data_IF_064161025682
#
_entry.id   IF_064161025682
#
_cell.length_a   1.000
_cell.length_b   1.000
_cell.length_c   1.000
_cell.angle_alpha   90.00
_cell.angle_beta   90.00
_cell.angle_gamma   90.00
#
_symmetry.space_group_name_H-M   'P 1'
#
loop_
_entity.id
_entity.type
_entity.pdbx_description
1 polymer ?
#
# COMPACT_ATOMS: atom_id res chain seq x y z
N UNK A 1 -6.92 10.25 3.44
CA UNK A 1 -6.69 9.82 2.64
C UNK A 1 -8.19 10.10 1.77
N UNK A 2 -7.83 10.23 0.20
CA UNK A 2 -8.95 10.80 -0.41
C UNK A 2 -9.36 9.16 -1.29
N UNK A 3 -8.83 8.22 -1.60
CA UNK A 3 -8.52 6.96 -2.18
C UNK A 3 -7.61 6.07 -1.82
N UNK A 4 -7.95 4.82 -2.08
CA UNK A 4 -7.34 3.55 -1.74
C UNK A 4 -7.31 2.96 -3.18
N UNK A 5 -6.06 2.16 -3.85
CA UNK A 5 -5.85 1.34 -5.10
C UNK A 5 -6.22 -0.06 -4.23
N UNK A 6 -7.28 -0.86 -4.83
CA UNK A 6 -7.74 -2.29 -4.61
C UNK A 6 -8.00 -3.04 -5.47
N UNK A 7 -7.13 -4.59 -5.13
CA UNK A 7 -7.09 -5.39 -6.55
C UNK A 7 -8.67 -5.67 -7.10
N UNK A 8 -8.72 -5.83 -7.78
CA UNK A 8 -10.10 -6.06 -8.53
C UNK A 8 -10.79 -7.21 -7.99
N UNK A 9 -10.08 -8.61 -7.37
CA UNK A 9 -10.65 -9.55 -7.02
C UNK A 9 -10.92 -9.68 -5.47
N UNK A 10 -11.23 -8.08 -4.71
CA UNK A 10 -11.48 -7.65 -3.60
C UNK A 10 -12.57 -7.11 -3.67
N UNK A 11 -13.34 -6.63 -4.54
CA UNK A 11 -14.72 -5.73 -4.91
C UNK A 11 -15.68 -6.49 -5.64
N UNK A 12 -16.60 -6.41 -4.41
CA UNK A 12 -18.27 -6.61 -5.19
C UNK A 12 -19.11 -5.71 -5.58
N UNK A 13 -19.37 -5.45 -6.49
CA UNK A 13 -20.71 -4.31 -6.15
C UNK A 13 -22.31 -4.48 -5.83
N UNK A 14 -22.22 -3.49 -4.86
CA UNK A 14 -23.50 -3.45 -4.23
C UNK A 14 -24.66 -2.64 -4.95
N UNK A 15 -24.71 -1.62 -6.02
CA UNK A 15 -25.75 -0.94 -6.85
C UNK A 15 -25.23 -1.94 -7.73
N UNK A 16 -26.34 -1.87 -9.18
CA UNK A 16 -26.55 -2.80 -10.10
C UNK A 16 -25.65 -2.04 -11.30
N UNK A 17 -24.28 -2.88 -11.62
CA UNK A 17 -23.48 -2.27 -12.48
C UNK A 17 -22.62 -3.35 -13.24
N UNK A 18 -22.63 -3.05 -14.51
CA UNK A 18 -21.58 -3.92 -15.39
C UNK A 18 -20.13 -4.51 -14.68
N UNK A 19 -19.79 -5.16 -15.61
CA UNK A 19 -18.56 -5.77 -15.28
C UNK A 19 -17.06 -4.54 -15.73
N UNK A 20 -17.29 -3.92 -16.63
CA UNK A 20 -16.59 -2.91 -17.23
C UNK A 20 -16.77 -1.52 -16.21
N UNK A 21 -17.99 -1.31 -15.76
CA UNK A 21 -18.22 -0.57 -14.75
C UNK A 21 -17.22 -0.48 -13.43
N UNK A 22 -17.55 -1.76 -12.89
CA UNK A 22 -16.82 -2.57 -11.91
C UNK A 22 -14.86 -2.51 -11.78
N UNK A 23 -14.77 -2.52 -12.70
CA UNK A 23 -13.15 -2.50 -13.18
C UNK A 23 -12.65 -1.18 -13.72
N UNK A 24 -13.16 -0.42 -14.25
CA UNK A 24 -12.62 0.60 -14.89
C UNK A 24 -12.96 2.32 -14.75
N UNK A 25 -14.31 2.21 -13.56
CA UNK A 25 -14.43 3.48 -12.23
C UNK A 25 -14.20 3.44 -11.02
N UNK A 26 -13.95 4.83 -10.83
CA UNK A 26 -13.98 4.80 -9.18
C UNK A 26 -15.05 4.74 -8.80
N UNK A 27 -15.11 4.15 -6.98
CA UNK A 27 -16.56 3.65 -6.42
C UNK A 27 -16.22 4.05 -4.89
N UNK A 28 -17.28 4.01 -3.99
CA UNK A 28 -17.67 4.46 -2.61
C UNK A 28 -17.50 2.97 -2.19
N UNK A 29 -16.56 3.13 -1.28
CA UNK A 29 -16.78 2.00 0.07
C UNK A 29 -16.64 2.75 1.40
N UNK A 30 -18.17 1.72 2.53
CA UNK A 30 -18.16 2.65 3.57
C UNK A 30 -17.69 1.25 4.36
N UNK A 31 -17.21 2.14 5.50
CA UNK A 31 -17.24 1.46 6.53
C UNK A 31 -17.29 1.98 7.87
N UNK A 32 -17.52 1.02 9.15
CA UNK A 32 -17.89 2.08 9.95
C UNK A 32 -18.87 3.49 9.90
N UNK A 33 -19.37 3.94 9.17
CA UNK A 33 -19.78 4.87 9.12
C UNK A 33 -19.14 6.05 7.80
N UNK A 34 -17.67 5.85 7.77
CA UNK A 34 -16.54 6.52 6.76
C UNK A 34 -16.63 6.13 5.70
N UNK A 35 -16.60 6.54 4.70
CA UNK A 35 -16.42 6.68 3.21
C UNK A 35 -15.07 6.74 2.38
N UNK A 36 -14.63 6.24 1.67
CA UNK A 36 -13.81 6.29 0.70
C UNK A 36 -13.99 5.85 -0.42
N UNK A 37 -13.28 6.39 -1.15
CA UNK A 37 -13.09 6.18 -2.64
C UNK A 37 -11.96 5.22 -2.80
N UNK A 38 -12.76 4.17 -3.85
CA UNK A 38 -11.66 2.88 -4.40
C UNK A 38 -11.40 3.13 -5.45
N UNK A 39 -10.30 2.67 -5.94
CA UNK A 39 -9.69 2.69 -7.64
C UNK A 39 -9.12 1.55 -7.36
N UNK A 40 -10.16 0.65 -8.50
CA UNK A 40 -9.82 -0.88 -9.33
C UNK A 40 -8.48 -1.20 -9.46
N UNK A 41 -7.51 -1.93 -9.34
CA UNK A 41 -6.53 -2.61 -9.90
C UNK A 41 -7.08 -3.56 -11.15
N UNK A 42 -6.82 -3.38 -12.26
CA UNK A 42 -6.79 -4.64 -13.17
C UNK A 42 -5.62 -5.53 -13.11
N UNK A 43 -6.06 -6.42 -12.19
CA UNK A 43 -4.59 -7.51 -11.83
C UNK A 43 -4.23 -7.77 -12.92
N UNK A 44 -4.74 -8.62 -13.99
CA UNK A 44 -4.49 -8.91 -15.31
C UNK A 44 -3.22 -8.49 -16.00
N UNK A 45 -3.98 -7.28 -16.46
CA UNK A 45 -3.20 -5.96 -16.97
C UNK A 45 -1.82 -5.82 -16.38
N UNK A 46 -2.17 -5.90 -14.90
CA UNK A 46 -0.62 -5.55 -14.21
C UNK A 46 0.24 -6.58 -13.90
N UNK A 47 -0.32 -7.56 -13.99
CA UNK A 47 0.48 -9.17 -14.20
C UNK A 47 1.13 -9.31 -15.86
N UNK A 48 0.36 -8.92 -16.75
CA UNK A 48 1.21 -8.67 -18.13
C UNK A 48 1.95 -7.95 -18.27
N UNK A 49 2.17 -6.64 -17.67
CA UNK A 49 3.21 -5.95 -17.65
C UNK A 49 4.19 -6.24 -17.00
N UNK A 50 3.87 -6.78 -15.68
CA UNK A 50 5.05 -7.55 -14.87
C UNK A 50 5.51 -8.35 -16.11
N UNK A 51 5.14 -9.32 -16.80
CA UNK A 51 5.84 -10.31 -17.54
C UNK A 51 6.41 -10.04 -18.45
N UNK A 52 6.66 -8.34 -18.95
CA UNK A 52 7.11 -8.35 -20.25
C UNK A 52 6.58 -8.32 -21.11
N UNK A 53 5.25 -8.34 -21.05
CA UNK A 53 4.35 -7.70 -22.26
C UNK A 53 5.09 -6.62 -23.18
N UNK A 54 4.54 -6.54 -24.57
CA UNK A 54 4.64 -5.56 -25.94
C UNK A 54 3.47 -4.73 -25.04
N UNK A 55 3.81 -3.42 -25.84
CA UNK A 55 2.84 -1.98 -26.14
C UNK A 55 2.02 -2.81 -26.50
N UNK A 56 1.87 -3.59 -27.87
CA UNK A 56 0.86 -3.51 -28.91
C UNK A 56 -0.03 -4.31 -28.33
N UNK A 57 0.45 -5.73 -27.71
CA UNK A 57 -0.57 -6.56 -27.36
C UNK A 57 -1.31 -5.53 -25.96
N UNK A 58 -0.24 -5.23 -24.82
CA UNK A 58 -1.39 -4.27 -24.25
C UNK A 58 -2.58 -3.08 -24.45
N UNK A 59 -2.44 -2.80 -25.46
CA UNK A 59 -3.05 -1.63 -26.49
C UNK A 59 -4.29 -2.18 -26.56
N UNK A 60 -4.19 -3.07 -27.48
CA UNK A 60 -5.18 -4.19 -28.30
C UNK A 60 -6.18 -4.81 -27.16
N UNK A 61 -5.46 -5.10 -25.71
CA UNK A 61 -6.24 -5.82 -24.87
C UNK A 61 -6.89 -4.48 -23.88
N UNK A 62 -6.18 -3.55 -23.80
CA UNK A 62 -7.40 -2.56 -23.22
C UNK A 62 -8.09 -2.05 -24.22
N UNK A 63 -8.48 -2.10 -25.52
CA UNK A 63 -9.10 -1.82 -26.33
C UNK A 63 -10.43 -2.49 -25.92
N UNK A 64 -10.18 -4.06 -26.06
CA UNK A 64 -11.02 -5.24 -26.17
C UNK A 64 -11.76 -4.95 -24.75
N UNK A 65 -10.71 -4.38 -23.81
CA UNK A 65 -11.84 -4.62 -22.52
C UNK A 65 -12.86 -2.82 -22.22
N UNK A 66 -12.05 -2.50 -22.82
CA UNK A 66 -12.98 -0.96 -22.80
C UNK A 66 -14.15 -0.68 -24.06
N UNK A 67 -13.50 -0.74 -25.15
CA UNK A 67 -14.43 -0.44 -26.13
C UNK A 67 -15.93 -0.46 -25.97
N UNK A 68 -16.59 -1.04 -25.25
CA UNK A 68 -18.08 -1.21 -24.78
C UNK A 68 -18.67 0.04 -23.76
N UNK A 69 -17.40 0.92 -23.25
CA UNK A 69 -17.79 1.59 -22.02
C UNK A 69 -18.58 2.99 -22.99
N UNK A 70 -19.85 3.22 -22.17
CA UNK A 70 -20.50 4.57 -22.38
C UNK A 70 -19.63 5.70 -21.17
N UNK A 71 -18.52 5.73 -20.89
CA UNK A 71 -18.16 6.19 -20.32
C UNK A 71 -16.67 6.65 -20.41
N UNK A 72 -15.97 7.78 -20.15
CA UNK A 72 -14.23 7.81 -19.93
C UNK A 72 -14.05 6.48 -19.13
N UNK A 73 -13.18 5.52 -19.11
CA UNK A 73 -12.78 4.41 -18.51
C UNK A 73 -11.28 4.90 -18.00
N UNK A 74 -11.46 4.59 -16.51
CA UNK A 74 -9.87 4.65 -15.82
C UNK A 74 -9.19 3.26 -15.31
N UNK A 75 -8.29 2.94 -16.29
CA UNK A 75 -7.74 1.42 -16.43
C UNK A 75 -6.67 1.83 -15.44
N UNK A 76 -6.41 1.10 -14.17
CA UNK A 76 -5.32 1.33 -13.29
C UNK A 76 -4.52 -0.07 -13.36
N UNK A 77 -3.20 -0.06 -13.42
CA UNK A 77 -2.57 -0.83 -13.07
C UNK A 77 -1.66 -0.65 -12.43
N UNK A 78 -0.99 -1.65 -10.87
CA UNK A 78 0.11 -1.22 -10.30
C UNK A 78 0.61 -2.57 -10.08
N UNK A 79 1.97 -2.29 -9.69
CA UNK A 79 2.77 -3.52 -9.86
C UNK A 79 4.10 -3.10 -8.99
N UNK A 80 4.84 -3.96 -8.38
CA UNK A 80 6.00 -3.99 -7.81
C UNK A 80 6.86 -2.94 -8.55
N UNK A 81 7.72 -1.72 -7.91
CA UNK A 81 8.64 -0.83 -8.89
C UNK A 81 9.65 -1.72 -9.56
N UNK A 82 10.38 -2.62 -8.74
CA UNK A 82 11.46 -3.77 -8.83
C UNK A 82 11.33 -4.97 -9.86
N UNK A 83 9.74 -5.44 -10.04
CA UNK A 83 9.69 -6.18 -11.09
C UNK A 83 9.62 -5.89 -11.89
N UNK A 84 9.61 -4.52 -12.75
CA UNK A 84 10.05 -4.19 -14.06
C UNK A 84 11.08 -4.53 -14.55
N UNK A 85 12.17 -5.22 -14.33
CA UNK A 85 13.43 -5.65 -14.61
C UNK A 85 14.50 -6.77 -13.62
N UNK A 86 14.01 -6.75 -12.74
CA UNK A 86 14.52 -7.42 -11.23
C UNK A 86 14.15 -9.00 -11.02
N UNK A 87 13.28 -8.82 -10.88
CA UNK A 87 12.40 -10.66 -10.87
C UNK A 87 12.36 -11.82 -12.04
N UNK A 88 12.06 -10.64 -13.27
CA UNK A 88 11.78 -11.69 -14.14
C UNK A 88 13.25 -11.81 -14.77
N UNK A 89 13.63 -13.01 -16.22
CA UNK A 89 14.11 -13.13 -16.80
C UNK A 89 14.42 -12.26 -18.23
N UNK A 90 14.01 -11.05 -17.97
CA UNK A 90 14.31 -10.38 -18.49
C UNK A 90 15.70 -9.43 -19.18
N UNK A 91 15.51 -8.98 -19.88
CA UNK A 91 16.97 -8.26 -20.95
C UNK A 91 16.65 -7.01 -21.01
N UNK A 92 17.68 -6.39 -21.32
CA UNK A 92 18.03 -4.89 -21.32
C UNK A 92 16.66 -4.60 -22.61
N UNK A 93 16.42 -5.37 -23.37
CA UNK A 93 14.76 -5.24 -24.90
C UNK A 93 14.16 -5.21 -24.17
N UNK A 94 13.91 -6.15 -23.17
CA UNK A 94 11.85 -7.15 -22.82
C UNK A 94 12.11 -6.37 -21.88
N UNK A 95 12.38 -5.53 -20.90
CA UNK A 95 12.02 -5.06 -19.63
C UNK A 95 10.71 -3.85 -19.65
N UNK A 96 10.37 -3.89 -18.64
CA UNK A 96 9.21 -3.26 -18.65
C UNK A 96 9.57 -1.91 -19.11
N UNK A 97 10.58 -1.15 -19.04
CA UNK A 97 10.53 0.19 -19.29
C UNK A 97 11.43 0.65 -20.48
N UNK A 98 12.21 -0.42 -21.15
CA UNK A 98 12.61 -0.13 -22.70
C UNK A 98 11.06 -0.76 -23.54
N UNK A 99 10.66 -1.91 -23.12
CA UNK A 99 10.11 -3.01 -24.56
C UNK A 99 8.47 -2.14 -23.79
N UNK A 100 7.79 -1.69 -23.10
CA UNK A 100 6.82 -1.32 -22.61
C UNK A 100 6.37 0.07 -22.57
N UNK A 101 6.83 0.64 -21.48
CA UNK A 101 6.89 2.17 -20.95
C UNK A 101 7.39 3.39 -22.01
N UNK A 102 8.72 2.79 -22.52
CA UNK A 102 9.10 4.29 -23.39
C UNK A 102 8.57 3.90 -24.44
N UNK A 103 7.88 2.91 -25.39
CA UNK A 103 7.21 2.63 -26.51
C UNK A 103 5.44 3.39 -26.57
N UNK A 104 5.02 3.04 -25.59
CA UNK A 104 4.06 3.37 -24.83
C UNK A 104 3.74 4.86 -24.91
N UNK A 105 4.69 5.55 -24.51
CA UNK A 105 5.00 7.11 -24.57
C UNK A 105 5.20 7.60 -25.90
N UNK A 106 6.44 6.92 -27.01
CA UNK A 106 6.26 7.78 -28.08
C UNK A 106 5.03 7.16 -28.30
N UNK A 107 4.17 6.45 -28.95
CA UNK A 107 2.86 6.16 -29.06
C UNK A 107 1.93 7.46 -28.83
N UNK A 108 1.90 7.80 -27.57
CA UNK A 108 1.02 8.67 -27.57
C UNK A 108 1.50 10.00 -27.34
N UNK A 109 2.97 11.01 -27.62
CA UNK A 109 3.45 11.89 -28.36
C UNK A 109 3.12 11.43 -29.74
N UNK A 110 2.90 10.55 -30.61
CA UNK A 110 3.24 10.94 -31.91
C UNK A 110 1.08 10.75 -31.79
N UNK A 111 0.64 10.88 -31.33
CA UNK A 111 -0.60 10.60 -31.37
C UNK A 111 -1.21 9.70 -31.76
N UNK A 112 -0.40 8.45 -31.86
CA UNK A 112 -1.02 7.06 -32.40
C UNK A 112 -1.78 6.27 -31.56
N UNK A 113 -1.54 6.53 -29.77
CA UNK A 113 -2.39 5.85 -28.75
C UNK A 113 -3.42 6.96 -28.97
N UNK A 114 -4.21 5.90 -28.43
CA UNK A 114 -6.00 6.61 -28.02
C UNK A 114 -6.21 6.86 -26.18
N UNK A 115 -4.98 5.96 -25.72
CA UNK A 115 -4.56 6.00 -24.30
C UNK A 115 -4.42 7.47 -23.91
N UNK A 116 -4.69 8.12 -22.79
CA UNK A 116 -4.00 9.41 -22.15
C UNK A 116 -3.62 8.81 -20.96
N UNK A 117 -2.29 8.82 -20.36
CA UNK A 117 -2.20 9.20 -18.60
C UNK A 117 -2.75 10.01 -17.88
N UNK A 118 -3.46 9.95 -17.08
CA UNK A 118 -3.86 11.16 -16.07
C UNK A 118 -3.26 10.87 -14.53
N UNK A 119 -3.52 11.81 -14.01
CA UNK A 119 -3.66 11.38 -12.33
C UNK A 119 -4.78 11.41 -11.57
N UNK A 120 -4.87 10.02 -10.98
CA UNK A 120 -6.04 9.28 -10.13
C UNK A 120 -6.90 10.90 -10.30
N UNK A 121 -6.42 11.75 -9.13
CA UNK A 121 -7.11 13.01 -8.71
C UNK A 121 -7.35 13.83 -9.76
N UNK A 122 -6.70 14.07 -10.74
CA UNK A 122 -7.48 14.55 -12.27
C UNK A 122 -8.65 14.08 -12.27
N UNK A 123 -8.78 12.69 -12.61
CA UNK A 123 -9.90 12.17 -12.67
C UNK A 123 -11.04 12.26 -11.87
N UNK A 124 -10.66 11.79 -10.94
CA UNK A 124 -11.60 12.29 -9.60
C UNK A 124 -12.10 13.33 -9.84
N UNK A 125 -11.37 14.09 -10.08
CA UNK A 125 -11.84 16.02 -9.94
C UNK A 125 -13.16 15.67 -11.34
N UNK A 126 -12.50 15.49 -12.32
CA UNK A 126 -13.15 15.75 -13.53
C UNK A 126 -14.76 14.27 -13.61
N UNK A 127 -14.62 13.29 -13.17
CA UNK A 127 -15.79 12.40 -13.53
C UNK A 127 -15.93 11.90 -11.96
N UNK A 128 -15.33 11.92 -11.52
CA UNK A 128 -16.54 11.57 -10.11
C UNK A 128 -15.85 10.50 -9.28
N UNK A 129 -16.54 9.76 -8.08
CA UNK A 129 -16.60 8.08 -8.14
C UNK A 129 -18.49 7.43 -8.26
N UNK A 130 -18.29 6.42 -8.60
CA UNK A 130 -19.77 6.06 -9.31
C UNK A 130 -19.99 4.99 -8.96
N UNK A 131 -21.50 4.91 -7.84
CA UNK A 131 -21.78 3.48 -7.24
C UNK A 131 -20.79 3.38 -5.98
N UNK A 132 -21.76 2.29 -5.36
CA UNK A 132 -21.15 1.37 -4.00
C UNK A 132 -20.83 0.22 -4.04
N UNK A 133 -19.83 -0.30 -3.85
CA UNK A 133 -19.29 -1.74 -3.90
C UNK A 133 -18.87 -2.02 -1.92
N UNK A 134 -18.76 -3.05 -1.85
CA UNK A 134 -18.08 -3.59 -0.76
C UNK A 134 -16.66 -4.09 -1.13
N UNK A 135 -15.85 -4.31 -0.11
CA UNK A 135 -14.36 -4.32 -0.53
C UNK A 135 -14.17 -5.93 0.69
N UNK A 136 -13.55 -6.85 0.22
CA UNK A 136 -13.25 -8.20 1.09
C UNK A 136 -12.24 -8.18 1.77
N UNK A 137 -12.07 -8.28 2.75
CA UNK A 137 -11.08 -8.54 3.91
C UNK A 137 -9.86 -9.49 2.67
N UNK A 138 -8.75 -9.12 2.44
CA UNK A 138 -7.76 -9.35 2.13
C UNK A 138 -6.47 -8.32 1.71
N UNK A 139 -5.23 -8.85 1.15
CA UNK A 139 -4.48 -7.97 0.78
C UNK A 139 -3.92 -8.14 -0.98
N UNK A 140 -3.14 -7.30 -1.22
CA UNK A 140 -2.94 -7.64 -2.76
C UNK A 140 -2.09 -9.39 -3.00
N UNK A 141 -1.99 -9.50 -4.20
CA UNK A 141 -1.19 -10.76 -4.91
C UNK A 141 -1.17 -12.00 -3.55
N UNK A 142 -2.23 -11.92 -3.19
CA UNK A 142 -2.72 -13.30 -2.16
C UNK A 142 -3.54 -14.15 -3.09
N UNK A 143 -3.67 -15.40 -2.95
CA UNK A 143 -4.87 -16.02 -3.69
C UNK A 143 -5.57 -17.32 -3.32
N UNK A 144 -6.04 -17.86 -3.53
CA UNK A 144 -6.52 -19.08 -3.26
C UNK A 144 -6.11 -19.68 -2.36
N UNK A 145 -4.66 -20.34 -2.71
CA UNK A 145 -3.94 -20.89 -1.86
C UNK A 145 -3.34 -20.34 -0.53
N UNK A 146 -3.64 -19.29 -0.34
CA UNK A 146 -2.71 -18.39 0.91
C UNK A 146 -4.22 -17.90 1.62
N UNK A 147 -5.44 -18.44 1.23
CA UNK A 147 -7.04 -18.39 2.06
C UNK A 147 -7.34 -17.26 2.02
N UNK A 148 -6.82 -16.08 0.55
CA UNK A 148 -7.64 -14.60 0.56
C UNK A 148 -7.59 -13.89 1.51
N UNK A 149 -6.83 -13.57 2.23
CA UNK A 149 -6.51 -13.35 3.56
C UNK A 149 -5.07 -12.82 3.53
N UNK A 150 -4.67 -12.13 5.34
CA UNK A 150 -3.43 -11.91 5.05
C UNK A 150 -2.50 -13.24 5.60
N UNK A 151 -2.79 -14.25 5.77
CA UNK A 151 -2.03 -15.84 5.84
C UNK A 151 -0.77 -15.68 5.12
N UNK A 152 -0.23 -14.88 4.47
CA UNK A 152 0.90 -14.36 3.59
C UNK A 152 1.88 -13.94 4.87
N UNK A 153 1.34 -13.00 5.88
CA UNK A 153 2.15 -12.25 6.87
C UNK A 153 1.63 -12.75 8.52
N UNK A 154 0.96 -13.59 8.63
CA UNK A 154 0.68 -13.73 9.54
C UNK A 154 0.06 -15.66 9.66
N UNK A 155 0.70 -16.19 8.67
CA UNK A 155 0.04 -17.39 8.76
C UNK A 155 0.73 -18.35 10.03
N UNK A 156 1.91 -18.25 10.14
CA UNK A 156 2.79 -18.96 11.40
C UNK A 156 3.00 -18.00 13.18
N UNK A 157 2.70 -18.81 13.73
CA UNK A 157 2.32 -18.11 15.01
C UNK A 157 3.68 -17.30 15.25
N UNK A 158 4.76 -17.86 14.46
CA UNK A 158 6.15 -16.54 14.95
C UNK A 158 5.98 -15.30 14.04
N UNK A 159 5.65 -15.50 13.09
CA UNK A 159 4.54 -14.20 12.54
C UNK A 159 4.11 -13.59 13.32
N UNK A 160 2.38 -14.12 13.68
CA UNK A 160 2.10 -13.23 14.78
C UNK A 160 2.33 -12.57 15.72
N UNK A 161 2.87 -13.55 16.43
CA UNK A 161 3.82 -13.26 17.89
C UNK A 161 4.83 -11.65 17.64
N UNK A 162 5.70 -11.85 16.67
CA UNK A 162 6.25 -10.58 16.18
C UNK A 162 5.59 -9.29 15.82
N UNK A 163 4.50 -9.34 14.82
CA UNK A 163 3.42 -8.26 14.16
C UNK A 163 2.84 -8.05 16.04
N UNK A 164 2.37 -9.03 16.77
CA UNK A 164 1.51 -8.45 18.07
C UNK A 164 2.96 -7.37 18.75
N UNK A 165 4.35 -7.86 18.81
CA UNK A 165 5.43 -6.84 19.44
C UNK A 165 5.78 -5.65 18.87
N UNK A 166 5.30 -5.64 17.23
CA UNK A 166 5.66 -4.53 16.35
C UNK A 166 4.67 -3.73 16.60
N UNK A 167 3.89 -4.34 16.59
CA UNK A 167 2.13 -3.11 17.26
C UNK A 167 2.44 -2.87 18.12
N UNK A 168 2.78 -3.08 19.40
CA UNK A 168 3.22 -2.35 20.91
C UNK A 168 4.22 -1.79 20.74
N UNK A 169 4.90 -1.88 20.31
CA UNK A 169 6.16 -0.90 19.97
C UNK A 169 5.72 0.72 18.92
N UNK A 170 5.20 0.41 18.09
CA UNK A 170 4.04 1.26 17.59
C UNK A 170 3.41 2.36 18.39
N UNK A 171 2.65 1.11 18.95
CA UNK A 171 1.78 1.76 20.02
C UNK A 171 2.97 3.18 21.47
N UNK A 172 3.37 2.60 22.03
CA UNK A 172 4.64 2.86 21.95
C UNK A 172 5.55 3.97 21.92
N UNK A 173 5.71 4.01 21.02
CA UNK A 173 6.48 5.04 20.14
C UNK A 173 5.68 6.71 19.53
N UNK A 174 4.55 6.01 19.24
CA UNK A 174 3.37 6.62 19.01
C UNK A 174 2.67 7.95 20.50
N UNK A 175 2.74 7.44 21.38
CA UNK A 175 2.51 7.75 22.92
C UNK A 175 3.50 8.66 23.56
N UNK A 176 4.99 8.38 22.96
CA UNK A 176 5.76 8.85 23.69
C UNK A 176 6.52 10.31 22.95
N UNK A 177 5.74 9.62 21.56
CA UNK A 177 6.29 10.95 20.86
C UNK A 177 5.28 12.10 20.98
N UNK A 178 4.07 11.79 20.85
CA UNK A 178 3.64 12.58 21.41
C UNK A 178 3.02 13.89 22.88
N UNK A 179 3.69 12.98 23.42
CA UNK A 179 4.15 13.81 24.93
C UNK A 179 5.48 14.80 24.30
N UNK A 180 6.12 14.10 23.64
CA UNK A 180 7.28 14.77 23.32
C UNK A 180 6.80 16.12 22.38
N UNK A 181 6.13 16.25 21.76
CA UNK A 181 5.52 17.22 21.57
C UNK A 181 4.67 18.06 21.58
N UNK A 182 4.01 17.74 23.20
CA UNK A 182 3.42 18.60 24.05
C UNK A 182 4.64 19.64 24.87
N UNK A 183 6.05 19.04 24.85
CA UNK A 183 7.04 19.78 25.69
C UNK A 183 7.43 21.23 24.48
N UNK A 184 7.00 21.95 24.83
CA UNK A 184 7.21 23.42 24.39
C UNK A 184 9.11 23.64 24.14
N UNK A 185 10.03 22.88 25.08
CA UNK A 185 11.10 22.90 24.79
C UNK A 185 11.73 22.04 23.96
N UNK A 186 12.57 22.82 22.87
CA UNK A 186 12.83 21.97 21.76
C UNK A 186 14.48 21.03 22.38
N UNK A 187 14.61 20.28 22.74
CA UNK A 187 15.71 19.21 23.40
C UNK A 187 15.85 18.39 21.86
N UNK A 188 17.00 18.90 21.14
CA UNK A 188 17.62 18.53 20.23
C UNK A 188 18.10 16.95 20.39
N UNK A 189 18.36 16.60 21.60
CA UNK A 189 18.53 15.27 21.56
C UNK A 189 17.39 14.15 21.85
N UNK A 190 16.20 14.67 22.41
CA UNK A 190 15.05 13.80 22.24
C UNK A 190 14.42 13.91 20.68
N UNK A 191 14.94 14.56 20.00
CA UNK A 191 14.11 14.87 18.22
C UNK A 191 15.03 13.78 17.69
N UNK A 192 16.57 14.07 18.32
CA UNK A 192 17.37 12.76 17.74
C UNK A 192 16.75 11.26 18.15
N UNK A 193 16.81 11.21 19.17
CA UNK A 193 16.57 9.97 19.98
C UNK A 193 14.99 8.68 19.06
N UNK A 194 14.27 10.32 19.12
CA UNK A 194 12.89 9.75 18.53
C UNK A 194 12.79 9.51 16.93
N UNK A 195 13.32 9.99 16.00
CA UNK A 195 14.40 10.12 15.20
C UNK A 195 14.46 8.37 14.69
N UNK A 196 15.50 8.33 15.10
CA UNK A 196 16.08 7.10 14.81
C UNK A 196 15.28 5.99 15.63
N UNK A 197 14.39 6.20 16.42
CA UNK A 197 13.38 4.97 17.15
C UNK A 197 12.28 5.08 15.93
N UNK A 198 11.59 6.32 15.31
CA UNK A 198 10.91 5.91 14.06
C UNK A 198 11.17 4.90 13.10
N UNK A 199 12.80 5.54 12.34
CA UNK A 199 13.30 4.81 11.27
C UNK A 199 13.51 3.36 11.53
N UNK A 200 13.83 3.01 12.54
CA UNK A 200 13.95 1.69 13.28
C UNK A 200 12.41 0.75 12.74
N UNK A 201 11.41 1.62 13.82
CA UNK A 201 10.29 1.14 13.37
C UNK A 201 9.57 0.94 12.48
N UNK A 202 9.86 1.96 11.45
CA UNK A 202 9.36 1.92 9.78
C UNK A 202 10.35 0.66 9.42
N UNK A 203 11.40 0.17 9.67
CA UNK A 203 12.03 -1.11 9.10
C UNK A 203 11.55 -2.10 9.67
N UNK A 204 11.07 -1.78 10.96
CA UNK A 204 10.69 -3.56 11.21
C UNK A 204 8.84 -3.59 10.83
N UNK A 205 8.47 -2.72 10.27
CA UNK A 205 7.22 -3.10 9.66
C UNK A 205 7.12 -3.17 8.73
N UNK A 206 8.49 -3.62 8.05
CA UNK A 206 8.33 -3.74 6.70
C UNK A 206 7.63 -5.11 6.13
N UNK A 207 6.54 -4.92 5.11
CA UNK A 207 6.20 -5.69 4.60
C UNK A 207 7.07 -7.20 4.49
N UNK A 208 8.32 -6.80 3.96
CA UNK A 208 9.01 -8.41 3.56
C UNK A 208 9.50 -8.66 4.53
N UNK A 209 9.61 -8.20 5.69
CA UNK A 209 9.86 -9.09 7.14
C UNK A 209 8.98 -10.52 7.38
N UNK A 210 7.80 -10.70 7.20
CA UNK A 210 6.67 -11.32 7.13
C UNK A 210 6.47 -11.96 5.90
N UNK A 211 5.75 -10.81 4.63
CA UNK A 211 5.74 -11.99 3.41
C UNK A 211 6.68 -13.15 3.08
N UNK A 212 7.81 -12.63 3.21
CA UNK A 212 8.64 -14.03 3.17
C UNK A 212 8.54 -15.26 3.78
N UNK A 213 7.94 -15.40 4.53
CA UNK A 213 7.94 -16.45 6.12
C UNK A 213 9.21 -16.48 7.18
N UNK A 214 8.43 -17.19 7.80
CA UNK A 214 9.31 -16.87 9.00
C UNK A 214 10.81 -17.33 9.12
N UNK A 215 11.42 -17.53 7.94
CA UNK A 215 12.96 -17.35 7.62
C UNK A 215 12.93 -15.94 7.99
N UNK A 216 12.65 -14.86 7.34
CA UNK A 216 12.77 -13.47 7.71
C UNK A 216 12.23 -12.86 8.70
N UNK A 217 11.74 -13.14 9.41
CA UNK A 217 10.97 -12.62 10.96
C UNK A 217 12.01 -12.11 11.70
N UNK A 218 12.94 -12.41 11.71
CA UNK A 218 14.12 -12.21 12.66
C UNK A 218 14.76 -10.92 11.99
N UNK A 219 14.73 -10.05 10.79
CA UNK A 219 14.85 -8.94 10.67
C UNK A 219 14.22 -7.58 11.54
N UNK A 220 13.07 -7.88 11.65
CA UNK A 220 11.93 -7.08 12.14
C UNK A 220 12.91 -7.45 13.59
N UNK A 221 13.21 -8.47 14.30
CA UNK A 221 13.41 -8.34 15.48
C UNK A 221 14.52 -7.70 15.97
N UNK A 222 15.75 -7.99 15.49
CA UNK A 222 16.63 -6.55 15.24
C UNK A 222 16.36 -5.08 15.53
N UNK A 223 15.94 -4.69 14.68
CA UNK A 223 14.84 -3.62 14.38
C UNK A 223 14.26 -2.79 15.50
N UNK A 224 13.20 -3.88 16.18
CA UNK A 224 12.04 -4.32 17.36
C UNK A 224 13.15 -3.71 18.80
N UNK A 225 14.40 -4.51 18.51
CA UNK A 225 14.81 -3.96 19.99
C UNK A 225 15.51 -2.68 19.65
N UNK A 226 16.18 -2.54 18.56
CA UNK A 226 16.54 -1.02 18.49
C UNK A 226 15.48 -0.14 18.94
N UNK A 227 14.76 -0.03 18.38
CA UNK A 227 13.54 0.66 19.23
C UNK A 227 12.96 0.93 20.36
N UNK A 228 13.27 -0.59 20.97
CA UNK A 228 12.53 -0.66 22.04
C UNK A 228 14.29 0.05 23.46
N UNK A 229 15.23 0.21 22.59
CA UNK A 229 16.47 0.97 23.53
C UNK A 229 15.99 2.22 23.27
N UNK A 230 15.61 2.66 22.16
CA UNK A 230 15.87 4.24 21.96
C UNK A 230 14.01 5.21 22.51
N UNK A 231 13.32 4.17 22.99
CA UNK A 231 12.25 4.21 23.49
C UNK A 231 13.02 4.32 25.08
N UNK A 232 13.49 3.67 25.39
CA UNK A 232 13.96 3.66 26.65
C UNK A 232 14.54 5.21 26.95
N UNK A 233 15.70 5.37 26.04
CA UNK A 233 16.20 6.80 26.25
C UNK A 233 15.15 8.04 25.99
N UNK A 234 14.12 7.76 25.62
CA UNK A 234 13.41 9.05 24.90
C UNK A 234 12.51 9.24 26.36
N UNK A 235 11.89 8.50 26.99
CA UNK A 235 11.49 7.74 28.58
C UNK A 235 12.65 8.76 29.45
N UNK A 236 13.78 8.58 29.54
CA UNK A 236 14.82 8.99 30.44
C UNK A 236 15.18 10.22 30.17
N UNK A 237 14.64 11.38 28.62
CA UNK A 237 14.84 12.40 28.42
C UNK A 237 13.82 13.18 29.17
N UNK A 238 12.55 12.43 28.79
CA UNK A 238 11.40 12.88 29.33
C UNK A 238 11.17 13.35 30.80
N UNK A 239 11.88 12.21 31.47
CA UNK A 239 11.80 12.27 33.28
C UNK A 239 10.64 12.14 34.03
N UNK A 240 10.54 13.16 34.69
CA UNK A 240 9.02 13.32 35.38
C UNK A 240 7.64 13.43 34.28
N UNK A 241 7.92 14.01 33.41
CA UNK A 241 6.71 14.33 32.42
C UNK A 241 6.35 13.05 32.16
N UNK A 242 7.00 11.68 31.73
CA UNK A 242 6.33 10.59 31.04
C UNK A 242 5.73 9.76 32.30
N UNK A 243 6.53 9.80 33.56
CA UNK A 243 5.84 9.56 34.91
C UNK A 243 4.92 9.93 35.15
N UNK A 244 4.18 11.19 34.91
CA UNK A 244 3.35 11.88 35.26
C UNK A 244 2.03 11.23 34.27
N UNK A 245 2.15 11.35 33.03
CA UNK A 245 1.32 10.30 32.03
C UNK A 245 0.97 9.27 32.71
N UNK A 246 1.92 8.32 32.73
CA UNK A 246 1.36 6.84 32.99
C UNK A 246 0.81 6.76 34.05
N UNK A 247 1.23 7.28 35.03
CA UNK A 247 0.67 7.59 36.03
C UNK A 247 -1.67 8.15 36.02
N UNK A 248 -1.46 8.88 35.43
CA UNK A 248 -2.95 9.56 34.62
C UNK A 248 -3.84 8.46 33.99
N UNK A 249 -2.87 7.77 33.17
CA UNK A 249 -3.28 6.72 31.83
C UNK A 249 -3.80 5.59 32.83
N UNK A 250 -2.88 4.84 33.94
CA UNK A 250 -3.55 4.07 35.32
C UNK A 250 -4.64 4.35 36.01
N UNK A 251 -5.02 5.32 35.90
CA UNK A 251 -5.94 5.63 36.90
C UNK A 251 -7.87 5.95 35.77
N UNK A 252 -7.88 5.29 34.83
CA UNK A 252 -8.30 5.10 34.00
C UNK A 252 -8.98 3.98 33.22
#
# INVERSE_FOLDING_TARGET
YRYVIVDCEYVDAIDPMSWQELRYRPHIAEYGGEEIIIIVRDRDLSDAQLSGIDYGWFYNELFRRTQWCNFPPLVTTATDGDNGGWFRNVTEKTNFWTYFYHEALEEIRAGRSAMRPIFITDYLNRFGAHGRITVRRGAWNTDAHHGWDFHQWQGSWIQRDTLVRVHDLSREFHAVAQIAAQTHDPNLELARVLGEAHWRLLRAETSCNFYWGEAWVHKSHTDMDSVAWHLGEAKALLGQRWKDVVALASLC
#
